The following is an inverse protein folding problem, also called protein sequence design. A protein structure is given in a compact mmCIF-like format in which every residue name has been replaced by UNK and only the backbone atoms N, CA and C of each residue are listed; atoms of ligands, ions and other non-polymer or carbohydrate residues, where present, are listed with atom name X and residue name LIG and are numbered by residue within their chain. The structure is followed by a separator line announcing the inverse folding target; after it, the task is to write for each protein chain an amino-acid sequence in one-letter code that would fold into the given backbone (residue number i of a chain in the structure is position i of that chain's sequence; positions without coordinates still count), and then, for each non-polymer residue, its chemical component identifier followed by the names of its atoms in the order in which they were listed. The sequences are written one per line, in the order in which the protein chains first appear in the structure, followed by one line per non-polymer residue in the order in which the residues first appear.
data_IF_802257577681
#
_entry.id   IF_802257577681
#
_cell.length_a   1.000
_cell.length_b   1.000
_cell.length_c   1.000
_cell.angle_alpha   90.00
_cell.angle_beta   90.00
_cell.angle_gamma   90.00
#
_symmetry.space_group_name_H-M   'P 1'
#
loop_
_entity.id
_entity.type
_entity.pdbx_description
1 polymer ?
#
# COMPACT_ATOMS: atom_id res chain seq x y z
N UNK A 1 9.61 10.83 -2.52
CA UNK A 1 9.06 10.63 -1.25
C UNK A 1 7.76 9.70 -1.49
N UNK A 2 7.52 8.97 0.09
CA UNK A 2 6.57 7.95 0.16
C UNK A 2 5.59 9.11 0.75
N UNK A 3 4.22 9.18 0.21
CA UNK A 3 3.35 9.85 0.97
C UNK A 3 1.75 9.13 1.50
N UNK A 4 1.92 7.76 1.02
CA UNK A 4 0.42 7.33 1.64
C UNK A 4 0.75 5.88 1.08
N UNK A 5 0.29 5.37 2.25
CA UNK A 5 0.49 3.63 1.72
C UNK A 5 -0.52 3.51 0.85
N UNK A 6 -0.54 1.91 0.02
CA UNK A 6 -1.46 2.01 -0.69
C UNK A 6 -1.88 0.35 -0.94
N UNK A 7 -3.05 -0.17 -1.36
CA UNK A 7 -3.45 -1.46 -1.36
C UNK A 7 -4.02 -1.44 -3.05
N UNK A 8 -3.33 -3.10 -3.57
CA UNK A 8 -3.80 -2.84 -5.24
C UNK A 8 -4.77 -4.27 -4.73
N UNK A 9 -6.00 -3.78 -5.51
CA UNK A 9 -6.82 -4.61 -5.46
C UNK A 9 -7.68 -5.02 -6.78
N UNK A 10 -8.06 -6.72 -7.01
CA UNK A 10 -8.46 -7.20 -8.23
C UNK A 10 -10.26 -6.85 -7.61
N UNK A 11 -10.82 -6.16 -8.31
CA UNK A 11 -12.34 -6.32 -7.56
C UNK A 11 -13.03 -7.23 -9.01
N UNK A 12 -14.43 -7.46 -8.25
CA UNK A 12 -14.91 -8.66 -9.05
C UNK A 12 -13.65 -10.08 -9.68
N UNK A 13 -12.82 -10.56 -8.80
CA UNK A 13 -12.04 -11.33 -9.72
C UNK A 13 -12.68 -12.46 -10.71
N UNK A 14 -13.91 -13.15 -10.09
CA UNK A 14 -14.83 -13.71 -10.83
C UNK A 14 -15.81 -13.37 -12.03
N UNK A 15 -15.36 -12.34 -12.22
CA UNK A 15 -16.05 -11.33 -13.17
C UNK A 15 -15.35 -10.32 -14.35
N UNK A 16 -15.91 -11.00 -15.43
CA UNK A 16 -15.08 -10.72 -16.89
C UNK A 16 -14.83 -9.47 -16.91
N UNK A 17 -15.86 -8.10 -15.96
CA UNK A 17 -15.85 -6.44 -15.88
C UNK A 17 -14.97 -5.93 -15.04
N UNK A 18 -14.41 -6.82 -14.18
CA UNK A 18 -14.00 -6.21 -12.54
C UNK A 18 -12.50 -5.72 -13.00
N UNK A 19 -11.88 -5.13 -12.66
CA UNK A 19 -10.31 -4.50 -12.64
C UNK A 19 -9.90 -4.33 -11.41
N UNK A 20 -8.57 -3.66 -11.89
CA UNK A 20 -7.40 -3.68 -10.46
C UNK A 20 -7.94 -2.07 -10.34
N UNK A 21 -7.79 -1.91 -8.93
CA UNK A 21 -7.94 -0.39 -8.59
C UNK A 21 -6.80 -0.01 -7.41
N UNK A 22 -6.14 0.96 -7.54
CA UNK A 22 -5.15 1.13 -6.24
C UNK A 22 -5.67 2.34 -5.25
N UNK A 23 -5.92 2.32 -4.12
CA UNK A 23 -6.42 2.48 -2.88
C UNK A 23 -5.21 3.21 -2.21
N UNK A 24 -5.01 4.89 -2.31
CA UNK A 24 -4.10 5.35 -1.19
C UNK A 24 -4.90 5.33 0.08
N UNK A 25 -4.28 5.18 1.03
CA UNK A 25 -4.49 4.84 2.40
C UNK A 25 -3.34 5.22 3.56
N UNK A 26 -3.97 5.79 4.51
CA UNK A 26 -3.23 6.07 5.78
C UNK A 26 -2.43 5.25 6.02
N UNK A 27 -3.31 3.39 6.54
CA UNK A 27 -2.87 2.81 6.95
C UNK A 27 -3.56 1.45 5.96
N UNK A 28 -2.88 0.27 5.82
CA UNK A 28 -2.70 -0.26 5.00
C UNK A 28 -4.44 -1.33 5.24
N UNK A 29 -4.34 -1.76 6.72
CA UNK A 29 -5.85 -2.14 7.16
C UNK A 29 -6.77 -1.48 7.13
N UNK A 30 -6.66 -0.13 6.61
CA UNK A 30 -7.97 0.34 6.54
C UNK A 30 -8.85 0.31 4.70
N UNK A 31 -8.09 0.02 4.25
CA UNK A 31 -8.55 -0.72 2.49
C UNK A 31 -9.81 -1.59 2.71
N UNK A 32 -9.89 -2.35 3.43
CA UNK A 32 -11.12 -2.85 3.72
C UNK A 32 -11.89 -2.48 3.85
N UNK A 33 -11.84 -1.93 5.05
CA UNK A 33 -13.08 -1.15 5.93
C UNK A 33 -13.74 -0.04 4.60
N UNK A 34 -12.81 0.58 4.18
CA UNK A 34 -13.15 1.66 2.71
C UNK A 34 -14.36 1.01 1.76
N UNK A 35 -13.29 -0.28 1.56
CA UNK A 35 -14.39 -1.04 0.15
C UNK A 35 -15.81 -1.59 0.79
N UNK A 36 -15.86 -1.90 1.95
CA UNK A 36 -16.94 -2.84 2.43
C UNK A 36 -18.22 -1.26 2.95
N UNK A 37 -17.23 -0.28 3.11
CA UNK A 37 -18.25 1.24 3.34
C UNK A 37 -18.82 1.75 1.83
N UNK A 38 -17.98 1.25 0.57
CA UNK A 38 -18.66 1.66 -0.35
C UNK A 38 -19.84 0.45 -1.02
N UNK A 39 -19.94 -0.21 -0.39
CA UNK A 39 -20.84 -1.54 -0.95
C UNK A 39 -20.12 -2.54 -1.37
N UNK A 40 -18.91 -2.98 -1.38
CA UNK A 40 -18.44 -4.15 -1.61
C UNK A 40 -18.62 -5.40 -0.55
N UNK A 41 -18.50 -6.70 -0.62
CA UNK A 41 -18.82 -7.51 0.32
C UNK A 41 -16.94 -8.28 -0.29
N UNK A 42 -17.02 -9.21 1.39
CA UNK A 42 -15.46 -9.75 1.05
C UNK A 42 -15.25 -10.77 0.10
N UNK A 43 -16.32 -11.31 -0.84
CA UNK A 43 -15.70 -11.85 -1.70
C UNK A 43 -15.63 -11.14 -3.38
N UNK A 44 -15.97 -9.63 -3.33
CA UNK A 44 -15.84 -8.61 -4.27
C UNK A 44 -14.83 -8.39 -4.67
N UNK A 45 -13.80 -8.51 -3.60
CA UNK A 45 -12.44 -8.14 -3.95
C UNK A 45 -11.31 -8.63 -3.71
N UNK A 46 -10.58 -8.66 -3.96
CA UNK A 46 -8.72 -9.57 -3.62
C UNK A 46 -7.96 -8.45 -3.55
N UNK A 47 -7.22 -9.02 -2.35
CA UNK A 47 -5.59 -8.30 -2.35
C UNK A 47 -4.68 -8.80 -3.42
N UNK A 48 -4.40 -7.99 -4.51
CA UNK A 48 -3.02 -8.13 -5.09
C UNK A 48 -2.16 -7.68 -4.84
N UNK A 49 -1.60 -6.74 -4.36
CA UNK A 49 -0.50 -6.10 -3.81
C UNK A 49 -0.59 -5.04 -2.52
N UNK A 50 0.37 -4.84 -1.38
CA UNK A 50 0.33 -4.37 -0.62
C UNK A 50 1.77 -3.13 -0.71
N UNK A 51 1.54 -1.83 -0.66
CA UNK A 51 3.00 -1.35 -1.40
C UNK A 51 1.98 0.16 -0.99
N UNK A 52 3.39 1.10 -1.73
CA UNK A 52 2.98 2.95 -1.45
C UNK A 52 2.64 3.72 -2.26
N UNK A 53 2.43 5.10 -2.46
CA UNK A 53 2.70 5.62 -3.31
C UNK A 53 3.55 6.76 -3.08
N UNK A 54 4.31 7.21 -3.77
CA UNK A 54 5.41 8.35 -4.06
C UNK A 54 4.76 9.77 -3.92
N UNK A 55 5.43 10.59 -3.91
CA UNK A 55 4.67 12.04 -4.22
C UNK A 55 4.34 11.95 -5.69
N UNK A 56 4.53 11.59 -6.49
CA UNK A 56 4.49 11.45 -7.89
C UNK A 56 3.68 10.72 -8.34
N UNK A 57 3.30 10.00 -7.18
CA UNK A 57 1.65 9.28 -7.60
C UNK A 57 2.25 8.01 -8.37
N UNK A 58 3.76 7.26 -8.11
CA UNK A 58 4.57 6.14 -8.27
C UNK A 58 3.70 4.92 -7.17
N UNK A 59 3.11 3.79 -7.98
CA UNK A 59 3.14 2.82 -6.40
C UNK A 59 4.60 1.83 -6.27
N UNK A 60 4.91 1.59 -5.15
CA UNK A 60 6.22 0.96 -5.04
C UNK A 60 5.35 0.17 -3.79
N UNK A 61 5.57 -1.25 -4.41
CA UNK A 61 5.07 -2.34 -3.53
C UNK A 61 6.34 -2.48 -2.31
N UNK A 62 6.50 -3.03 -1.41
CA UNK A 62 6.82 -2.79 0.06
C UNK A 62 8.24 -2.84 0.28
N UNK A 63 8.85 -3.71 -0.99
CA UNK A 63 10.44 -3.77 -1.03
C UNK A 63 10.97 -2.77 -1.95
N UNK A 64 10.32 -2.39 -2.79
CA UNK A 64 11.08 -1.18 -3.65
C UNK A 64 10.30 0.29 -2.43
N UNK A 65 9.38 0.75 -2.08
CA UNK A 65 9.21 1.35 -0.89
C UNK A 65 10.36 1.28 0.23
N UNK A 66 10.98 0.14 0.41
CA UNK A 66 11.49 0.02 1.79
C UNK A 66 13.06 0.81 1.07
N UNK A 67 13.43 0.94 -0.01
CA UNK A 67 14.84 1.26 -0.41
C UNK A 67 14.77 2.45 -1.12
N UNK A 68 13.34 2.91 -0.98
CA UNK A 68 13.23 4.29 -1.86
C UNK A 68 13.25 5.23 -0.35
N UNK A 69 12.44 4.89 0.48
CA UNK A 69 12.34 5.52 2.27
C UNK A 69 13.88 5.70 2.79
N UNK A 70 14.77 4.67 2.94
CA UNK A 70 15.56 4.62 3.04
C UNK A 70 16.82 5.49 2.08
N UNK A 71 16.36 5.80 1.24
CA UNK A 71 17.65 6.38 -0.12
C UNK A 71 16.87 8.34 0.57
N UNK A 72 15.71 8.17 0.82
CA UNK A 72 15.12 9.45 0.89
C UNK A 72 15.34 10.32 2.52
N UNK A 73 15.56 9.31 3.45
CA UNK A 73 15.83 9.21 4.55
C UNK A 73 14.66 9.47 5.36
N UNK A 74 13.42 8.50 5.06
CA UNK A 74 12.11 9.06 5.52
C UNK A 74 11.60 8.01 6.48
N UNK A 75 12.43 6.93 7.13
CA UNK A 75 12.16 6.20 7.93
C UNK A 75 12.18 6.51 9.01
N UNK A 76 10.71 6.63 10.06
CA UNK A 76 10.91 7.15 11.66
C UNK A 76 11.90 6.42 12.63
N UNK A 77 12.06 5.74 12.68
CA UNK A 77 13.36 5.04 13.41
C UNK A 77 14.64 5.36 12.55
N UNK A 78 16.06 6.15 13.01
CA UNK A 78 17.26 5.84 12.96
C UNK A 78 17.86 5.11 13.08
N UNK A 79 17.51 4.05 13.26
CA UNK A 79 17.89 2.75 13.96
C UNK A 79 18.85 2.21 13.57
N UNK A 80 20.25 2.13 14.44
CA UNK A 80 21.43 1.72 14.24
C UNK A 80 21.30 0.60 13.14
N UNK A 81 20.53 0.11 12.89
CA UNK A 81 20.24 -1.14 11.87
C UNK A 81 20.52 -0.47 10.60
N UNK A 82 20.71 -1.74 9.93
CA UNK A 82 21.11 -1.84 8.43
C UNK A 82 19.36 -1.22 8.16
N UNK A 83 18.98 -1.12 6.60
CA UNK A 83 17.88 -0.56 6.19
C UNK A 83 16.91 -1.76 6.45
N UNK A 84 15.44 -1.93 6.35
CA UNK A 84 14.82 -3.02 6.23
C UNK A 84 14.74 -3.08 4.89
N UNK A 85 14.04 -4.42 4.77
CA UNK A 85 13.67 -5.23 3.40
C UNK A 85 12.55 -5.35 3.43
N UNK A 86 11.37 -4.57 3.42
CA UNK A 86 9.85 -4.71 3.73
C UNK A 86 9.82 -3.43 4.56
N UNK A 87 8.65 -2.67 3.49
CA UNK A 87 8.29 -1.57 4.53
C UNK A 87 6.87 -1.74 4.89
N UNK A 88 6.88 -1.39 6.00
CA UNK A 88 5.43 -1.07 6.71
C UNK A 88 5.15 0.04 6.99
N UNK A 89 3.81 0.72 7.11
CA UNK A 89 3.27 2.21 7.13
C UNK A 89 3.96 2.63 8.33
N UNK A 90 3.62 1.94 9.60
CA UNK A 90 4.28 1.81 10.95
C UNK A 90 5.74 2.69 11.00
N UNK A 91 6.59 2.20 9.49
CA UNK A 91 8.03 2.73 9.47
C UNK A 91 8.16 4.22 9.31
N UNK A 92 6.90 5.25 8.60
CA UNK A 92 6.99 6.28 8.06
C UNK A 92 5.95 7.10 8.82
N UNK A 93 4.85 6.61 9.78
CA UNK A 93 4.25 7.52 10.70
C UNK A 93 3.62 6.93 11.59
#
# INVERSE_FOLDING_TARGET
MIVRAAMKYLLYPNDDTGGEVILPLHRHGDGGKILKELGFETNDFKILEQGFLTEKGEFLDRRAAADHAYECGQLIETAEEPRIEILFSEDLW
#
